data_IF_817372187276
#
_entry.id   IF_817372187276
#
_cell.length_a   1.000
_cell.length_b   1.000
_cell.length_c   1.000
_cell.angle_alpha   90.00
_cell.angle_beta   90.00
_cell.angle_gamma   90.00
#
_symmetry.space_group_name_H-M   'P 1'
#
loop_
_entity.id
_entity.type
_entity.pdbx_description
1 polymer ?
#
# COMPACT_ATOMS: atom_id res chain seq x y z
N UNK A 1 21.77 -48.69 28.55
CA UNK A 1 22.65 -49.23 29.49
C UNK A 1 23.03 -47.86 30.54
N UNK A 2 23.00 -48.47 31.82
CA UNK A 2 23.39 -47.55 33.01
C UNK A 2 24.26 -46.83 32.82
N UNK A 3 23.92 -45.24 33.04
CA UNK A 3 24.25 -44.93 34.93
C UNK A 3 25.50 -44.67 34.88
N UNK A 4 25.99 -43.44 35.42
CA UNK A 4 26.53 -43.26 36.99
C UNK A 4 26.53 -41.62 37.43
N UNK A 5 25.64 -41.61 38.58
CA UNK A 5 26.04 -40.58 39.48
C UNK A 5 27.68 -40.28 39.80
N UNK A 6 27.83 -39.09 40.73
CA UNK A 6 28.88 -38.95 41.33
C UNK A 6 28.53 -37.67 42.24
N UNK A 7 27.87 -37.83 43.21
CA UNK A 7 28.10 -36.80 44.43
C UNK A 7 29.45 -37.15 45.12
N UNK A 8 29.39 -35.98 45.67
CA UNK A 8 30.88 -35.47 46.58
C UNK A 8 30.89 -35.21 47.68
N UNK A 9 30.96 -35.54 48.74
CA UNK A 9 30.35 -35.48 50.30
C UNK A 9 32.08 -34.08 50.53
N UNK A 10 31.47 -33.17 51.32
CA UNK A 10 32.20 -32.29 51.81
C UNK A 10 32.38 -32.59 53.55
N UNK A 11 33.78 -32.28 53.71
CA UNK A 11 34.07 -32.72 55.35
C UNK A 11 33.55 -32.19 56.26
N UNK A 12 33.03 -31.88 57.47
CA UNK A 12 32.77 -31.57 58.53
C UNK A 12 33.68 -31.42 59.45
N UNK A 13 34.41 -29.77 59.44
CA UNK A 13 35.79 -29.90 60.54
C UNK A 13 35.02 -28.77 61.85
N UNK A 14 34.44 -29.57 62.85
CA UNK A 14 34.14 -28.73 63.88
C UNK A 14 35.35 -28.13 64.90
N UNK A 15 35.33 -26.61 65.25
CA UNK A 15 36.13 -26.48 66.18
C UNK A 15 35.44 -25.61 66.94
N UNK A 16 35.41 -25.95 68.13
CA UNK A 16 34.80 -25.48 69.28
C UNK A 16 35.61 -24.35 69.84
N UNK A 17 35.03 -23.12 70.13
CA UNK A 17 36.42 -21.96 70.85
C UNK A 17 34.86 -21.03 71.58
N UNK A 18 35.09 -21.26 72.77
CA UNK A 18 34.74 -20.17 73.70
C UNK A 18 33.41 -19.32 73.64
N UNK A 19 32.10 -19.29 74.55
CA UNK A 19 31.87 -17.79 74.51
C UNK A 19 32.15 -16.27 75.12
N UNK A 20 31.87 -15.77 74.46
CA UNK A 20 32.01 -14.06 75.50
C UNK A 20 30.68 -13.23 74.60
N UNK A 21 29.92 -13.46 75.49
CA UNK A 21 28.73 -12.28 75.70
C UNK A 21 29.14 -10.50 75.39
N UNK A 22 28.97 -10.02 74.11
CA UNK A 22 29.34 -8.95 73.88
C UNK A 22 27.52 -8.95 73.22
N UNK A 23 26.55 -7.90 74.06
CA UNK A 23 25.08 -7.59 73.10
C UNK A 23 25.88 -6.53 72.23
N UNK A 24 26.19 -6.92 71.02
CA UNK A 24 26.24 -6.16 69.32
C UNK A 24 24.55 -6.32 68.98
N UNK A 25 23.96 -5.18 69.35
CA UNK A 25 22.67 -5.45 68.04
C UNK A 25 23.21 -5.20 66.83
N UNK A 26 23.18 -6.15 66.03
CA UNK A 26 23.46 -5.95 64.56
C UNK A 26 22.11 -5.01 63.90
N UNK A 27 22.48 -4.09 63.91
CA UNK A 27 21.93 -3.34 62.65
C UNK A 27 21.28 -3.57 61.42
N UNK A 28 19.78 -4.24 60.97
CA UNK A 28 19.17 -4.91 59.76
C UNK A 28 20.16 -4.42 59.07
N UNK A 29 20.74 -5.16 58.40
CA UNK A 29 21.94 -4.85 56.57
C UNK A 29 20.25 -4.58 55.73
N UNK A 30 20.15 -3.00 55.72
CA UNK A 30 19.51 -2.45 54.70
C UNK A 30 19.82 -2.81 53.26
N UNK A 31 19.72 -4.23 52.92
CA UNK A 31 19.55 -3.99 51.11
C UNK A 31 19.12 -3.12 50.57
N UNK A 32 19.66 -3.00 49.83
CA UNK A 32 19.42 -1.66 48.71
C UNK A 32 18.39 -1.94 48.01
N UNK A 33 17.06 -1.49 48.13
CA UNK A 33 15.93 -2.29 47.31
C UNK A 33 16.53 -1.67 45.88
N UNK A 34 16.09 -2.95 44.86
CA UNK A 34 16.75 -2.90 43.47
C UNK A 34 15.54 -1.49 43.00
N UNK A 35 16.16 -0.75 41.80
CA UNK A 35 15.58 0.12 41.23
C UNK A 35 15.27 -0.50 39.86
N UNK A 36 14.30 -0.53 39.15
CA UNK A 36 13.67 -0.57 38.06
C UNK A 36 14.19 0.03 37.14
N UNK A 37 14.56 0.00 36.30
CA UNK A 37 14.88 1.35 35.03
C UNK A 37 14.10 2.29 34.78
N UNK A 38 13.02 2.39 34.93
CA UNK A 38 11.90 3.78 35.57
C UNK A 38 12.45 4.32 36.77
N UNK A 39 13.54 4.11 37.78
CA UNK A 39 13.74 4.32 39.09
C UNK A 39 12.48 3.30 40.00
N UNK A 40 11.92 2.77 39.59
CA UNK A 40 11.12 2.73 40.76
C UNK A 40 11.26 1.05 41.50
N UNK A 41 11.05 1.56 43.24
CA UNK A 41 11.78 0.14 43.65
C UNK A 41 11.05 -0.94 43.29
N UNK A 42 11.75 -1.96 43.68
CA UNK A 42 11.29 -3.58 42.91
C UNK A 42 10.00 -3.36 41.89
N UNK A 43 10.07 -2.67 41.01
CA UNK A 43 9.15 -2.27 39.81
C UNK A 43 9.72 -3.49 38.74
N UNK A 44 8.61 -3.49 37.94
CA UNK A 44 8.84 -4.80 36.98
C UNK A 44 9.21 -4.18 35.64
N UNK A 45 9.44 -3.06 35.37
CA UNK A 45 9.98 -2.65 34.45
C UNK A 45 11.73 -3.39 34.40
N UNK A 46 11.92 -3.21 32.82
CA UNK A 46 13.35 -3.75 32.41
C UNK A 46 13.71 -3.23 31.22
N UNK A 47 15.38 -3.10 30.95
CA UNK A 47 15.44 -2.29 29.62
C UNK A 47 15.96 -3.58 28.95
N UNK A 48 15.22 -3.27 27.12
CA UNK A 48 15.20 -4.31 26.67
C UNK A 48 16.44 -3.99 25.60
N UNK A 49 17.00 -5.02 24.77
CA UNK A 49 18.02 -5.06 24.22
C UNK A 49 17.77 -3.42 23.40
N UNK A 50 16.94 -2.65 23.17
CA UNK A 50 17.19 -1.27 22.20
C UNK A 50 17.86 -0.27 23.40
N UNK A 51 17.82 -0.94 24.70
CA UNK A 51 18.09 -0.10 25.69
C UNK A 51 16.63 0.85 26.14
N UNK A 52 15.75 0.73 25.80
CA UNK A 52 14.40 1.22 26.08
C UNK A 52 13.95 0.47 27.60
N UNK A 53 13.47 1.40 28.59
CA UNK A 53 13.00 0.76 29.29
C UNK A 53 11.47 0.36 29.01
N UNK A 54 10.88 -1.01 29.39
CA UNK A 54 10.00 -1.86 28.96
C UNK A 54 9.34 -1.94 30.32
N UNK A 55 8.05 -1.71 30.75
CA UNK A 55 7.08 -2.36 31.43
C UNK A 55 6.20 -3.45 31.49
N UNK A 56 6.20 -4.30 31.91
CA UNK A 56 5.25 -5.49 31.69
C UNK A 56 3.71 -5.01 31.56
N UNK A 57 3.32 -6.12 30.39
CA UNK A 57 2.17 -5.19 29.98
C UNK A 57 0.69 -6.53 29.23
N UNK A 58 -0.25 -6.20 29.51
CA UNK A 58 -1.12 -7.67 28.91
C UNK A 58 -1.26 -7.19 26.97
N UNK A 59 -1.20 -7.79 26.37
CA UNK A 59 -1.81 -7.34 25.23
C UNK A 59 -2.53 -8.14 24.59
N UNK A 60 -3.86 -7.71 23.82
CA UNK A 60 -4.43 -8.14 23.10
C UNK A 60 -4.59 -8.19 21.68
N UNK A 61 -4.50 -9.67 21.28
CA UNK A 61 -4.14 -9.40 20.06
C UNK A 61 -5.37 -9.56 19.02
N UNK A 62 -6.59 -9.42 19.29
CA UNK A 62 -7.63 -9.11 18.79
C UNK A 62 -7.91 -7.76 18.22
N UNK A 63 -7.71 -6.71 19.42
CA UNK A 63 -7.98 -4.93 19.23
C UNK A 63 -6.88 -4.87 19.26
N UNK A 64 -5.94 -5.36 19.55
CA UNK A 64 -4.17 -4.59 19.58
C UNK A 64 -3.67 -3.77 20.60
N UNK A 65 -4.72 -3.63 21.64
CA UNK A 65 -4.45 -2.95 22.70
C UNK A 65 -3.59 -3.28 23.52
N UNK A 66 -2.21 -2.35 24.65
CA UNK A 66 -1.97 -2.44 25.55
C UNK A 66 -2.48 -2.12 26.52
N UNK A 67 -2.27 -2.73 27.74
CA UNK A 67 -2.57 -2.41 29.19
C UNK A 67 -1.15 -2.44 29.75
N UNK A 68 -0.69 -1.65 30.25
CA UNK A 68 0.71 -1.64 30.92
C UNK A 68 0.05 -2.25 32.55
N UNK A 69 1.36 -3.73 33.09
CA UNK A 69 0.85 -4.06 34.07
C UNK A 69 0.98 -3.01 35.19
N UNK A 70 0.05 -2.46 35.94
CA UNK A 70 0.13 -2.23 37.49
C UNK A 70 0.52 -2.83 39.18
N UNK A 71 1.26 -3.36 39.38
CA UNK A 71 1.92 -3.72 40.63
C UNK A 71 0.22 -4.23 41.81
N UNK A 72 -0.72 -3.30 41.48
CA UNK A 72 -2.18 -3.50 42.35
C UNK A 72 -3.18 -4.13 41.52
N UNK A 73 -2.82 -4.45 40.18
CA UNK A 73 -3.93 -5.64 39.35
C UNK A 73 -3.93 -6.46 39.72
N UNK A 74 -5.03 -7.38 40.01
CA UNK A 74 -5.33 -8.84 39.67
C UNK A 74 -5.40 -9.42 38.64
N UNK A 75 -4.27 -10.01 38.69
CA UNK A 75 -4.13 -10.93 36.70
C UNK A 75 -5.18 -11.42 36.72
N UNK A 76 -5.88 -11.33 35.25
CA UNK A 76 -7.17 -11.66 34.35
C UNK A 76 -7.38 -11.28 33.65
N UNK A 77 -6.49 -12.88 32.77
CA UNK A 77 -6.40 -12.74 31.04
C UNK A 77 -7.84 -13.43 30.62
N UNK A 78 -8.15 -12.43 29.41
CA UNK A 78 -9.35 -12.69 28.36
C UNK A 78 -8.59 -13.65 27.50
N UNK A 79 -9.60 -14.34 26.96
CA UNK A 79 -9.15 -15.31 25.90
C UNK A 79 -8.38 -15.13 24.82
N UNK A 80 -8.12 -14.01 24.02
CA UNK A 80 -7.46 -13.12 23.50
C UNK A 80 -6.50 -12.40 23.80
N UNK A 81 -5.95 -12.44 25.03
CA UNK A 81 -4.89 -11.06 25.91
C UNK A 81 -3.81 -12.22 26.53
N UNK A 82 -2.60 -11.88 26.30
CA UNK A 82 -1.45 -12.82 27.11
C UNK A 82 -0.80 -11.52 27.55
N UNK A 83 -0.10 -12.05 28.94
CA UNK A 83 1.16 -11.27 29.41
C UNK A 83 2.14 -11.47 28.44
N UNK A 84 3.10 -10.05 28.65
CA UNK A 84 4.10 -9.71 28.48
C UNK A 84 5.03 -9.58 29.37
N UNK A 85 5.45 -10.44 29.52
CA UNK A 85 6.91 -9.94 30.64
C UNK A 85 8.16 -9.57 29.60
N UNK A 86 8.71 -8.95 30.64
CA UNK A 86 9.94 -8.30 30.27
C UNK A 86 11.02 -9.33 30.28
N UNK A 87 12.31 -9.92 29.87
CA UNK A 87 12.98 -10.75 29.80
C UNK A 87 12.77 -11.85 29.71
N UNK A 88 11.54 -12.38 29.36
CA UNK A 88 10.94 -13.66 28.85
C UNK A 88 11.40 -14.52 27.91
N UNK A 89 12.51 -14.67 27.10
CA UNK A 89 12.88 -14.96 26.03
C UNK A 89 12.34 -15.93 25.10
N UNK A 90 11.22 -16.83 25.68
CA UNK A 90 9.74 -17.80 25.59
C UNK A 90 8.62 -17.24 25.15
N UNK A 91 8.27 -15.61 25.18
CA UNK A 91 7.80 -14.55 24.91
C UNK A 91 7.93 -14.43 23.05
N UNK A 92 7.00 -14.51 22.26
CA UNK A 92 7.50 -13.76 20.96
C UNK A 92 7.45 -12.39 21.20
N UNK A 93 6.74 -11.75 22.14
CA UNK A 93 6.23 -10.48 22.08
C UNK A 93 7.24 -9.59 22.86
N UNK A 94 8.71 -10.33 23.28
CA UNK A 94 9.21 -9.09 24.19
C UNK A 94 10.44 -8.88 23.42
N UNK A 95 10.59 -9.00 22.19
CA UNK A 95 11.88 -8.47 21.79
C UNK A 95 10.94 -7.62 20.52
N UNK A 96 10.12 -7.97 20.17
CA UNK A 96 8.92 -6.74 19.05
C UNK A 96 9.26 -5.23 18.99
N UNK A 97 9.47 -4.95 20.56
CA UNK A 97 9.79 -3.12 19.92
C UNK A 97 11.37 -2.79 19.35
N UNK A 98 11.93 -3.85 19.41
CA UNK A 98 13.42 -3.43 19.48
C UNK A 98 14.15 -3.60 17.70
N UNK A 99 12.89 -4.19 16.77
CA UNK A 99 14.19 -4.53 15.60
C UNK A 99 13.74 -2.76 14.78
N UNK A 100 15.25 -2.76 14.17
CA UNK A 100 15.21 -1.78 13.84
C UNK A 100 15.13 -1.50 12.06
N UNK A 101 14.75 -0.21 11.74
CA UNK A 101 14.07 -0.18 10.32
C UNK A 101 15.37 -0.64 9.15
N UNK A 102 15.08 -1.52 8.52
CA UNK A 102 16.11 -1.97 7.59
C UNK A 102 16.51 -1.07 6.55
N UNK A 103 17.75 -1.23 6.23
CA UNK A 103 17.80 -0.15 5.07
C UNK A 103 17.41 -0.84 3.66
N UNK A 104 16.90 -1.80 3.60
CA UNK A 104 16.09 -2.03 2.25
C UNK A 104 14.43 -2.84 2.59
N UNK A 105 14.16 -3.09 1.79
CA UNK A 105 12.47 -3.75 2.02
C UNK A 105 12.96 -5.88 2.17
N UNK A 106 13.38 -5.83 3.18
CA UNK A 106 13.90 -7.16 3.63
C UNK A 106 13.37 -7.07 4.84
N UNK A 107 12.17 -8.22 5.11
CA UNK A 107 12.04 -9.14 6.68
C UNK A 107 12.32 -10.53 6.44
N UNK A 108 12.65 -10.94 7.33
CA UNK A 108 12.80 -12.35 7.72
C UNK A 108 12.12 -13.03 8.67
N UNK A 109 11.74 -14.41 8.75
CA UNK A 109 11.62 -14.72 10.09
C UNK A 109 12.21 -16.61 10.00
N UNK A 110 13.40 -16.56 10.87
CA UNK A 110 14.24 -18.06 10.85
C UNK A 110 14.87 -18.18 9.71
N UNK A 111 16.05 -16.45 9.22
CA UNK A 111 16.30 -16.22 7.55
C UNK A 111 15.70 -16.72 6.43
N UNK A 112 14.37 -16.92 6.60
CA UNK A 112 13.97 -16.93 5.12
C UNK A 112 12.86 -15.62 5.52
N UNK A 113 12.62 -15.23 4.07
CA UNK A 113 11.94 -13.98 3.65
C UNK A 113 10.54 -14.26 4.18
N UNK A 114 9.67 -12.97 4.75
CA UNK A 114 8.21 -13.31 5.10
C UNK A 114 7.34 -12.27 4.04
N UNK A 115 8.13 -11.72 3.25
CA UNK A 115 7.75 -10.56 2.39
C UNK A 115 7.07 -11.22 1.21
N UNK A 116 6.07 -11.32 1.06
CA UNK A 116 4.63 -11.82 0.06
C UNK A 116 3.73 -11.42 -0.86
N UNK A 117 4.01 -10.98 -1.70
CA UNK A 117 2.91 -10.02 -2.37
C UNK A 117 2.67 -10.73 -4.31
N UNK A 118 3.28 -11.82 -4.33
CA UNK A 118 2.70 -12.41 -5.56
C UNK A 118 1.39 -12.34 -6.60
N UNK A 119 0.51 -12.17 -5.56
CA UNK A 119 -0.85 -12.25 -6.13
C UNK A 119 -1.23 -10.44 -6.52
N UNK A 120 -0.25 -9.86 -6.20
CA UNK A 120 -0.49 -8.29 -6.64
C UNK A 120 0.61 -8.24 -7.86
N UNK A 121 1.41 -9.19 -8.06
CA UNK A 121 2.22 -9.13 -9.35
C UNK A 121 1.81 -9.62 -10.52
N UNK A 122 0.78 -11.02 -10.14
CA UNK A 122 0.26 -11.51 -10.83
C UNK A 122 -0.74 -10.44 -12.13
N UNK A 123 -2.15 -9.58 -10.94
CA UNK A 123 -2.73 -8.94 -11.25
C UNK A 123 -2.29 -7.54 -12.03
N UNK A 124 -1.21 -6.93 -11.74
CA UNK A 124 0.03 -6.03 -12.68
C UNK A 124 0.02 -6.49 -13.73
N UNK A 125 0.76 -7.52 -14.11
CA UNK A 125 0.85 -8.20 -15.32
C UNK A 125 -0.29 -8.56 -16.18
N UNK A 126 -1.56 -8.78 -15.44
CA UNK A 126 -2.50 -9.07 -16.20
C UNK A 126 -2.95 -7.92 -16.98
N UNK A 127 -3.08 -7.21 -15.74
CA UNK A 127 -3.57 -5.06 -16.27
C UNK A 127 -2.50 -5.21 -17.47
N UNK A 128 -1.45 -5.27 -17.29
CA UNK A 128 -0.77 -4.80 -18.69
C UNK A 128 -1.27 -5.36 -20.06
N UNK A 129 -1.10 -6.78 -19.90
CA UNK A 129 -1.49 -7.66 -20.73
C UNK A 129 -3.01 -7.30 -21.42
N UNK A 130 -3.82 -7.02 -20.68
CA UNK A 130 -5.02 -6.62 -20.84
C UNK A 130 -5.14 -5.72 -21.74
N UNK A 131 -4.34 -4.19 -21.24
CA UNK A 131 -4.40 -2.78 -22.33
C UNK A 131 -3.32 -3.22 -23.57
N UNK A 132 -2.99 -4.11 -23.79
CA UNK A 132 -1.95 -4.69 -25.10
C UNK A 132 -3.25 -4.77 -25.62
N UNK A 133 -4.42 -6.05 -25.20
CA UNK A 133 -5.22 -7.19 -26.32
C UNK A 133 -6.15 -5.80 -26.98
N UNK A 134 -6.49 -4.15 -25.92
CA UNK A 134 -7.62 -3.89 -26.77
C UNK A 134 -7.59 -3.79 -27.63
N UNK A 135 -6.65 -3.57 -29.05
CA UNK A 135 -6.09 -3.44 -30.62
C UNK A 135 -6.73 -4.49 -31.27
N UNK A 136 -7.03 -5.76 -30.31
CA UNK A 136 -7.16 -6.75 -31.21
C UNK A 136 -8.40 -8.15 -30.69
N UNK A 137 -8.27 -7.97 -28.99
CA UNK A 137 -9.40 -8.77 -28.59
C UNK A 137 -10.67 -8.49 -29.02
N UNK A 138 -11.65 -9.40 -29.06
CA UNK A 138 -13.36 -9.33 -28.98
C UNK A 138 -13.37 -8.85 -27.50
N UNK A 139 -14.77 -8.60 -27.06
CA UNK A 139 -15.44 -8.01 -26.13
C UNK A 139 -15.66 -9.11 -25.22
N UNK A 140 -15.92 -10.39 -25.37
CA UNK A 140 -15.53 -11.46 -24.30
C UNK A 140 -14.32 -12.01 -24.48
N UNK A 141 -13.10 -11.56 -24.96
CA UNK A 141 -12.09 -12.16 -24.40
C UNK A 141 -11.27 -10.88 -23.60
N UNK A 142 -12.05 -9.51 -23.84
CA UNK A 142 -11.25 -8.26 -22.95
C UNK A 142 -11.75 -8.77 -21.74
N UNK A 143 -13.59 -8.70 -21.47
CA UNK A 143 -14.11 -9.27 -20.63
C UNK A 143 -13.66 -10.18 -19.85
N UNK A 144 -13.50 -11.59 -20.37
CA UNK A 144 -12.99 -12.79 -19.87
C UNK A 144 -11.63 -12.68 -18.65
N UNK A 145 -10.53 -11.75 -19.72
CA UNK A 145 -9.22 -11.18 -18.99
C UNK A 145 -9.44 -10.41 -17.50
N UNK A 146 -10.61 -9.92 -17.93
CA UNK A 146 -11.11 -8.44 -17.03
C UNK A 146 -11.23 -9.75 -15.85
N UNK A 147 -12.60 -10.16 -16.07
CA UNK A 147 -13.87 -10.67 -15.24
C UNK A 147 -13.33 -12.00 -14.64
N UNK A 148 -12.63 -13.04 -15.21
CA UNK A 148 -12.97 -14.24 -14.66
C UNK A 148 -11.17 -14.53 -14.61
N UNK A 149 -10.11 -13.57 -15.04
CA UNK A 149 -8.63 -13.79 -14.63
C UNK A 149 -7.95 -14.62 -15.38
N UNK A 150 -8.64 -14.98 -16.92
CA UNK A 150 -8.01 -16.21 -17.97
C UNK A 150 -8.05 -15.51 -19.27
N UNK A 151 -7.35 -16.31 -20.14
CA UNK A 151 -7.21 -15.73 -21.55
C UNK A 151 -5.64 -15.09 -21.54
N UNK A 152 -5.08 -15.32 -20.71
CA UNK A 152 -3.59 -14.46 -20.94
C UNK A 152 -3.14 -15.57 -21.53
N UNK A 153 -1.95 -15.10 -22.10
CA UNK A 153 -0.73 -16.13 -22.88
C UNK A 153 0.30 -16.29 -21.92
N UNK A 154 0.28 -15.79 -20.80
CA UNK A 154 0.94 -16.58 -19.84
C UNK A 154 0.02 -17.61 -18.86
N UNK A 155 0.42 -19.01 -18.95
CA UNK A 155 -0.11 -20.38 -18.26
C UNK A 155 -0.47 -19.85 -16.97
N UNK A 156 0.61 -19.33 -15.96
CA UNK A 156 0.91 -19.19 -14.59
C UNK A 156 -0.54 -17.88 -14.29
N UNK A 157 -0.57 -16.77 -15.06
CA UNK A 157 -1.64 -15.97 -14.96
C UNK A 157 -2.99 -16.87 -14.89
N UNK A 158 -3.59 -17.24 -15.91
CA UNK A 158 -4.85 -17.89 -16.50
C UNK A 158 -4.94 -19.02 -14.91
N UNK A 159 -3.82 -20.05 -14.40
CA UNK A 159 -4.20 -20.39 -12.98
C UNK A 159 -3.48 -19.79 -11.99
N UNK A 160 -3.44 -18.58 -11.65
CA UNK A 160 -3.33 -18.11 -10.19
C UNK A 160 -4.60 -17.69 -9.64
N UNK A 161 -5.45 -17.81 -10.12
CA UNK A 161 -7.29 -18.01 -9.18
C UNK A 161 -7.14 -15.99 -9.10
N UNK A 162 -6.39 -15.17 -9.46
CA UNK A 162 -6.56 -13.95 -9.13
C UNK A 162 -7.31 -13.41 -10.37
N UNK A 163 -8.51 -12.32 -10.24
CA UNK A 163 -8.99 -11.67 -10.88
C UNK A 163 -8.86 -9.68 -10.95
N UNK A 164 -8.94 -8.94 -12.03
CA UNK A 164 -8.92 -7.69 -11.95
C UNK A 164 -10.37 -6.74 -11.43
N UNK A 165 -10.98 -7.31 -12.24
CA UNK A 165 -12.28 -7.01 -11.70
C UNK A 165 -12.82 -7.01 -10.37
N UNK A 166 -12.95 -7.81 -9.83
CA UNK A 166 -12.78 -8.13 -8.43
C UNK A 166 -12.28 -7.23 -7.37
N UNK A 167 -10.98 -6.88 -7.88
CA UNK A 167 -10.52 -5.58 -7.06
C UNK A 167 -10.28 -4.44 -7.31
N UNK A 168 -10.84 -4.04 -8.60
CA UNK A 168 -11.06 -2.59 -9.09
C UNK A 168 -12.24 -2.17 -8.35
N UNK A 169 -11.57 -1.20 -7.44
CA UNK A 169 -12.48 0.00 -6.65
C UNK A 169 -12.82 -0.56 -5.41
N UNK A 170 -12.52 -2.05 -4.95
CA UNK A 170 -13.26 -2.66 -4.12
C UNK A 170 -13.50 -2.27 -2.55
N UNK A 171 -12.62 -1.27 -2.77
CA UNK A 171 -12.58 -0.37 -0.98
C UNK A 171 -13.54 0.51 -1.09
N UNK A 172 -13.61 1.45 -2.37
CA UNK A 172 -14.57 2.28 -2.49
C UNK A 172 -15.40 3.00 -3.87
N UNK A 173 -16.29 2.58 -3.75
CA UNK A 173 -17.39 2.93 -4.73
C UNK A 173 -17.65 1.63 -6.00
N UNK A 174 -17.19 0.16 -6.02
CA UNK A 174 -16.90 -1.04 -6.56
C UNK A 174 -18.19 -1.12 -7.44
N UNK A 175 -19.71 -0.84 -6.81
CA UNK A 175 -20.87 -0.94 -7.72
C UNK A 175 -21.07 0.25 -8.94
N UNK A 176 -20.72 1.45 -8.80
CA UNK A 176 -20.64 2.54 -9.40
C UNK A 176 -19.42 2.50 -10.38
N UNK A 177 -18.27 2.25 -9.96
CA UNK A 177 -16.89 2.48 -10.88
C UNK A 177 -16.49 1.14 -11.51
N UNK A 178 -16.66 -0.06 -11.10
CA UNK A 178 -15.90 -1.19 -12.02
C UNK A 178 -17.18 -1.52 -13.38
N UNK A 179 -18.68 -0.94 -13.17
CA UNK A 179 -19.08 -0.96 -14.38
C UNK A 179 -18.82 -0.47 -15.57
N UNK A 180 -18.07 0.92 -15.18
CA UNK A 180 -17.23 2.07 -16.12
C UNK A 180 -16.33 1.39 -16.84
N UNK A 181 -15.31 0.45 -16.29
CA UNK A 181 -14.14 -0.18 -16.75
C UNK A 181 -14.92 -1.41 -17.74
N UNK A 182 -16.13 -2.08 -16.53
CA UNK A 182 -16.86 -2.93 -18.28
C UNK A 182 -17.30 -2.49 -19.43
N UNK A 183 -17.82 -1.05 -19.31
CA UNK A 183 -18.73 -0.66 -20.47
C UNK A 183 -17.40 0.23 -21.62
N UNK A 184 -15.98 0.58 -20.57
CA UNK A 184 -15.39 0.97 -21.89
C UNK A 184 -14.16 -0.65 -22.63
N UNK A 185 -14.31 -1.49 -21.98
CA UNK A 185 -13.97 -2.84 -22.47
C UNK A 185 -15.02 -3.13 -23.99
N UNK A 186 -15.89 -2.97 -23.27
CA UNK A 186 -17.14 -3.45 -24.59
C UNK A 186 -17.52 -2.21 -25.62
N UNK A 187 -17.22 -0.88 -25.41
CA UNK A 187 -17.21 0.29 -25.97
C UNK A 187 -15.57 -0.16 -27.58
N UNK A 188 -14.52 -0.39 -26.66
CA UNK A 188 -13.22 -0.58 -27.47
C UNK A 188 -14.00 -1.29 -28.69
N UNK A 189 -14.23 -2.92 -28.24
CA UNK A 189 -14.32 -3.91 -28.42
C UNK A 189 -15.50 -3.89 -29.87
N UNK A 190 -16.82 -3.27 -29.75
CA UNK A 190 -17.67 -3.10 -30.13
C UNK A 190 -18.14 -2.00 -30.78
N UNK A 191 -17.50 -1.11 -30.74
CA UNK A 191 -17.38 0.91 -31.52
C UNK A 191 -16.64 0.81 -31.87
N UNK A 192 -15.17 1.10 -31.40
CA UNK A 192 -14.07 1.50 -31.89
C UNK A 192 -12.84 1.01 -32.52
N UNK A 193 -12.84 -0.19 -32.34
CA UNK A 193 -12.37 -1.25 -33.37
C UNK A 193 -12.87 -1.52 -34.56
N UNK A 194 -14.04 -1.75 -34.57
CA UNK A 194 -14.57 -2.14 -35.92
C UNK A 194 -14.78 -0.97 -36.89
N UNK A 195 -14.84 0.62 -36.09
CA UNK A 195 -14.79 1.47 -37.54
C UNK A 195 -13.34 1.85 -37.29
N UNK A 196 -12.39 1.51 -36.81
CA UNK A 196 -11.27 1.97 -37.02
C UNK A 196 -10.59 0.42 -38.42
N UNK A 197 -11.04 -0.65 -38.00
CA UNK A 197 -10.28 -2.00 -39.48
C UNK A 197 -11.47 -1.42 -40.18
N UNK A 198 -12.86 -0.81 -40.43
CA UNK A 198 -13.55 0.03 -41.64
C UNK A 198 -12.50 0.86 -41.86
N UNK A 199 -11.42 1.78 -41.67
CA UNK A 199 -10.73 2.63 -42.49
C UNK A 199 -11.32 3.89 -41.82
N UNK A 200 -12.62 3.95 -41.05
CA UNK A 200 -13.18 5.29 -40.37
C UNK A 200 -12.11 6.19 -39.88
N UNK A 201 -11.74 7.51 -40.73
CA UNK A 201 -11.53 8.76 -40.17
C UNK A 201 -12.28 9.16 -39.00
N UNK A 202 -11.29 9.46 -37.86
CA UNK A 202 -12.33 10.21 -36.67
C UNK A 202 -12.56 11.27 -36.41
N UNK A 203 -13.68 11.52 -35.99
CA UNK A 203 -14.54 13.38 -36.30
C UNK A 203 -15.35 13.47 -35.23
N UNK A 204 -15.62 14.33 -34.39
CA UNK A 204 -16.49 14.82 -33.62
C UNK A 204 -17.94 13.85 -33.93
N UNK A 205 -18.52 12.59 -33.04
CA UNK A 205 -19.53 12.11 -33.07
C UNK A 205 -19.29 11.27 -34.17
N UNK A 206 -18.26 10.61 -34.21
CA UNK A 206 -17.57 9.59 -35.20
C UNK A 206 -16.76 8.91 -34.79
N UNK A 207 -16.61 7.28 -34.19
CA UNK A 207 -15.51 6.59 -33.77
C UNK A 207 -14.55 6.07 -34.67
N UNK A 208 -13.18 5.94 -34.65
CA UNK A 208 -11.95 5.19 -35.74
C UNK A 208 -10.64 5.95 -35.17
N UNK A 209 -10.07 6.11 -36.32
CA UNK A 209 -8.94 6.68 -35.87
C UNK A 209 -8.82 8.08 -36.52
N UNK A 210 -7.90 8.71 -36.14
CA UNK A 210 -7.58 10.12 -36.29
C UNK A 210 -6.25 10.19 -36.20
N UNK A 211 -5.41 10.75 -37.08
CA UNK A 211 -3.85 11.19 -37.06
C UNK A 211 -3.69 12.48 -37.17
N UNK A 212 -3.10 13.17 -36.06
CA UNK A 212 -2.69 14.62 -36.22
C UNK A 212 -1.73 15.21 -36.91
N UNK A 213 -1.27 16.57 -36.89
CA UNK A 213 -0.24 16.82 -37.89
C UNK A 213 1.12 16.50 -37.28
N UNK A 214 1.41 16.19 -36.47
CA UNK A 214 2.43 15.77 -35.58
C UNK A 214 3.17 14.48 -35.87
N UNK A 215 2.12 13.47 -36.78
CA UNK A 215 2.18 12.37 -36.79
C UNK A 215 1.70 11.16 -35.93
N UNK A 216 1.25 11.69 -35.04
CA UNK A 216 0.38 10.92 -33.49
C UNK A 216 -0.80 10.15 -34.65
N UNK A 217 -1.39 9.29 -34.69
CA UNK A 217 -2.49 8.38 -34.83
C UNK A 217 -3.16 7.83 -33.52
N UNK A 218 -4.43 8.03 -33.04
CA UNK A 218 -5.18 7.61 -32.09
C UNK A 218 -6.32 6.90 -32.62
N UNK A 219 -6.84 5.92 -31.92
CA UNK A 219 -7.87 5.06 -31.76
C UNK A 219 -9.14 5.33 -31.15
N UNK A 220 -10.09 6.46 -31.18
CA UNK A 220 -10.66 7.16 -30.40
C UNK A 220 -12.47 6.49 -30.54
N UNK A 221 -12.96 6.53 -29.51
CA UNK A 221 -14.91 6.85 -29.51
C UNK A 221 -15.17 7.78 -30.46
N UNK A 222 -16.45 8.41 -30.65
CA UNK A 222 -17.22 9.18 -31.08
C UNK A 222 -17.15 10.60 -30.19
N UNK A 223 -16.41 10.75 -28.99
CA UNK A 223 -15.98 11.80 -28.03
C UNK A 223 -14.92 11.62 -28.00
N UNK A 224 -13.92 10.85 -28.87
CA UNK A 224 -12.69 11.24 -28.84
C UNK A 224 -11.84 10.46 -27.43
N UNK A 225 -12.41 9.99 -26.83
CA UNK A 225 -11.72 9.29 -25.95
C UNK A 225 -10.51 7.63 -26.78
N UNK A 226 -9.18 7.79 -26.45
CA UNK A 226 -8.47 6.54 -26.14
C UNK A 226 -8.87 6.16 -25.21
N UNK A 227 -9.83 5.15 -25.25
CA UNK A 227 -10.23 3.81 -24.36
C UNK A 227 -9.49 2.93 -23.69
N UNK A 228 -8.55 3.05 -24.45
CA UNK A 228 -7.30 2.24 -23.50
C UNK A 228 -6.38 2.62 -22.59
N UNK A 229 -6.30 4.40 -23.11
CA UNK A 229 -5.37 4.98 -22.03
C UNK A 229 -6.39 5.35 -20.95
N UNK A 230 -7.58 5.86 -21.30
CA UNK A 230 -8.72 6.02 -19.99
C UNK A 230 -8.90 4.72 -18.96
N UNK A 231 -8.68 3.63 -19.23
CA UNK A 231 -8.98 2.38 -18.88
C UNK A 231 -7.84 1.90 -17.99
N UNK A 232 -6.19 2.00 -18.59
CA UNK A 232 -4.92 1.61 -17.75
C UNK A 232 -4.94 2.71 -17.02
N UNK A 233 -5.06 4.29 -17.13
CA UNK A 233 -5.10 5.38 -16.12
C UNK A 233 -5.70 5.23 -14.70
N UNK A 234 -6.97 4.81 -15.74
CA UNK A 234 -8.07 4.56 -14.61
C UNK A 234 -8.00 3.66 -13.44
N UNK A 235 -7.69 2.61 -13.96
CA UNK A 235 -7.05 1.56 -13.08
C UNK A 235 -5.63 1.48 -12.12
N UNK A 236 -4.91 2.65 -12.74
CA UNK A 236 -4.17 2.95 -11.58
C UNK A 236 -4.75 4.00 -10.45
N UNK A 237 -5.50 4.20 -10.51
CA UNK A 237 -6.41 4.77 -9.02
C UNK A 237 -7.62 3.73 -8.48
N UNK A 238 -8.29 2.91 -9.89
CA UNK A 238 -9.20 1.95 -9.08
C UNK A 238 -8.74 -0.08 -8.91
N UNK A 239 -7.44 -0.08 -8.82
CA UNK A 239 -6.71 -0.99 -9.36
C UNK A 239 -5.98 -0.91 -7.73
N UNK A 240 -4.60 0.30 -8.22
CA UNK A 240 -3.20 -0.12 -7.25
C UNK A 240 -4.06 1.22 -6.13
N UNK A 241 -4.06 2.35 -6.25
CA UNK A 241 -4.30 3.32 -5.07
C UNK A 241 -5.52 2.64 -4.17
N UNK A 242 -6.64 2.50 -4.98
CA UNK A 242 -7.86 2.10 -4.14
C UNK A 242 -7.72 0.65 -2.97
N UNK A 243 -6.50 -0.29 -3.55
CA UNK A 243 -6.21 -1.38 -2.93
C UNK A 243 -5.33 -1.04 -2.00
N UNK A 244 -4.08 0.51 -2.17
CA UNK A 244 -3.22 0.86 -1.21
C UNK A 244 -3.89 1.55 0.21
N UNK A 245 -4.59 2.45 -0.41
CA UNK A 245 -4.98 3.55 0.08
C UNK A 245 -5.71 3.16 1.10
N UNK A 246 -6.61 2.46 0.18
CA UNK A 246 -7.94 2.49 0.86
C UNK A 246 -8.42 1.04 1.82
N UNK A 247 -7.59 0.45 1.38
CA UNK A 247 -7.33 -0.78 1.70
C UNK A 247 -6.00 -1.91 2.34
N UNK A 248 -5.56 -1.88 2.18
CA UNK A 248 -4.21 -2.38 2.56
C UNK A 248 -3.45 -1.58 3.94
N UNK A 249 -2.71 -0.62 3.94
CA UNK A 249 -1.95 0.09 4.47
C UNK A 249 -3.18 0.68 5.40
N UNK A 250 -4.83 0.64 4.75
CA UNK A 250 -5.53 1.30 5.78
C UNK A 250 -5.97 0.74 7.39
N UNK A 251 -5.84 1.37 8.06
CA UNK A 251 -6.42 1.29 9.55
C UNK A 251 -7.57 0.29 9.88
N UNK A 252 -8.55 0.48 8.94
CA UNK A 252 -9.70 -0.31 8.54
C UNK A 252 -9.62 -2.36 7.72
N UNK A 253 -8.62 -1.90 7.27
CA UNK A 253 -8.08 -3.44 6.89
C UNK A 253 -7.19 -4.06 8.19
N UNK A 254 -6.17 -3.19 8.75
CA UNK A 254 -4.97 -3.76 9.09
C UNK A 254 -5.32 -3.76 10.71
N UNK A 255 -6.06 -3.43 11.69
CA UNK A 255 -6.49 -3.51 12.73
C UNK A 255 -7.38 -4.94 13.36
N UNK A 256 -7.97 -5.40 12.04
CA UNK A 256 -8.89 -6.59 12.67
C UNK A 256 -8.08 -7.44 12.32
N UNK A 257 -6.70 -7.56 11.49
CA UNK A 257 -5.66 -8.64 11.05
C UNK A 257 -4.88 -9.31 12.50
N UNK A 258 -4.76 -10.39 12.10
CA UNK A 258 -4.38 -11.08 13.17
C UNK A 258 -2.53 -10.88 12.79
N UNK A 259 -1.90 -10.33 14.11
CA UNK A 259 -0.62 -10.21 14.09
C UNK A 259 0.02 -11.05 15.09
N UNK A 260 -0.22 -12.63 15.72
CA UNK A 260 0.52 -12.97 17.21
C UNK A 260 1.24 -14.15 15.82
N UNK A 261 2.60 -13.66 16.21
CA UNK A 261 3.53 -14.39 15.00
C UNK A 261 4.50 -15.89 15.90
N UNK A 262 3.32 -16.25 17.16
CA UNK A 262 3.35 -17.31 17.74
C UNK A 262 3.29 -18.68 17.01
N UNK A 263 4.14 -19.64 17.33
CA UNK A 263 4.15 -21.34 16.37
C UNK A 263 4.26 -21.00 14.57
N UNK A 264 4.44 -19.85 14.02
CA UNK A 264 4.94 -19.76 12.72
C UNK A 264 6.70 -19.99 12.30
N UNK A 265 6.48 -20.69 11.57
CA UNK A 265 7.56 -21.28 11.26
C UNK A 265 8.53 -20.13 9.98
N UNK A 266 9.64 -20.70 9.85
CA UNK A 266 10.84 -19.97 9.15
C UNK A 266 9.72 -20.02 7.57
N UNK A 267 9.98 -18.23 7.35
CA UNK A 267 9.43 -17.71 5.89
C UNK A 267 7.75 -17.49 6.12
N UNK A 268 7.41 -18.01 7.36
CA UNK A 268 5.66 -17.88 7.58
C UNK A 268 5.55 -16.19 8.10
N UNK A 269 4.34 -15.41 7.61
CA UNK A 269 4.20 -14.11 7.86
C UNK A 269 2.69 -14.22 8.84
N UNK A 270 2.06 -13.51 9.52
CA UNK A 270 1.13 -13.09 10.49
C UNK A 270 0.18 -12.26 8.72
N UNK A 271 -1.16 -12.59 8.97
CA UNK A 271 -1.80 -11.87 8.72
C UNK A 271 -1.71 -10.79 8.18
N UNK A 272 -1.47 -9.46 9.20
CA UNK A 272 -1.45 -8.40 9.52
C UNK A 272 0.04 -7.88 8.41
N UNK A 273 1.64 -8.31 8.70
CA UNK A 273 2.46 -8.59 7.74
C UNK A 273 2.12 -8.87 6.45
N UNK A 274 1.29 -9.72 5.89
CA UNK A 274 0.97 -9.87 4.38
C UNK A 274 0.07 -8.94 4.18
N UNK A 275 -0.80 -8.86 4.17
CA UNK A 275 -1.39 -7.32 4.11
C UNK A 275 -1.03 -6.33 3.73
N UNK A 276 -0.02 -5.92 4.54
CA UNK A 276 1.34 -4.36 4.57
C UNK A 276 2.14 -4.96 3.16
N UNK A 277 2.51 -6.21 3.42
CA UNK A 277 3.14 -6.48 1.60
C UNK A 277 2.09 -6.37 0.42
N UNK A 278 0.93 -6.99 0.51
CA UNK A 278 0.13 -7.04 -0.35
C UNK A 278 0.27 -5.36 -0.57
N UNK A 279 -0.14 -4.40 -0.39
CA UNK A 279 -0.03 -3.09 0.28
C UNK A 279 1.43 -3.12 -0.85
N UNK A 280 2.65 -2.88 -0.37
CA UNK A 280 3.88 -2.52 -0.79
C UNK A 280 3.54 -3.28 -2.67
N UNK A 281 2.96 -4.90 -2.64
CA UNK A 281 3.15 -5.19 -3.94
C UNK A 281 2.57 -4.58 -5.30
N UNK A 282 0.93 -3.89 -4.75
CA UNK A 282 0.12 -3.05 -5.83
C UNK A 282 1.01 -1.19 -6.59
N UNK A 283 2.56 -1.40 -5.26
CA UNK A 283 3.41 0.05 -6.22
C UNK A 283 4.32 -0.71 -6.88
N UNK A 284 4.76 -1.63 -5.96
CA UNK A 284 6.48 -1.95 -6.56
C UNK A 284 6.52 -3.49 -7.18
N UNK A 285 5.64 -3.84 -7.05
CA UNK A 285 4.96 -5.65 -7.73
C UNK A 285 5.67 -6.23 -9.24
N UNK A 286 6.14 -4.55 -9.95
CA UNK A 286 6.37 -5.09 -11.28
C UNK A 286 8.08 -4.78 -10.92
N UNK A 287 8.57 -4.39 -10.01
CA UNK A 287 10.14 -3.90 -9.92
C UNK A 287 10.95 -5.14 -10.16
N UNK A 288 11.92 -5.28 -10.39
CA UNK A 288 13.20 -6.42 -10.85
C UNK A 288 13.24 -6.82 -9.46
N UNK A 289 13.37 -5.64 -8.54
CA UNK A 289 14.11 -6.03 -7.01
C UNK A 289 13.59 -5.00 -6.17
N UNK A 290 12.82 -5.56 -5.09
CA UNK A 290 12.04 -4.44 -4.19
C UNK A 290 13.00 -3.87 -2.78
N UNK A 291 14.62 -4.84 -2.46
CA UNK A 291 15.53 -4.27 -1.87
C UNK A 291 16.19 -3.04 -2.80
N UNK A 292 15.89 -2.59 -3.71
CA UNK A 292 16.40 -1.17 -4.57
C UNK A 292 15.72 -0.66 -5.53
N UNK A 293 14.38 -0.30 -5.45
CA UNK A 293 13.36 -0.17 -6.71
C UNK A 293 13.95 1.25 -6.82
N UNK A 294 14.04 1.05 -8.41
CA UNK A 294 14.92 2.27 -9.03
C UNK A 294 14.46 3.96 -9.42
N UNK A 295 12.53 3.28 -8.84
CA UNK A 295 11.42 4.65 -9.52
C UNK A 295 11.66 5.35 -10.94
N UNK A 296 12.49 4.66 -11.26
CA UNK A 296 12.35 5.24 -12.86
C UNK A 296 11.26 5.41 -14.05
N UNK A 297 10.46 4.42 -13.78
CA UNK A 297 8.71 4.81 -14.25
C UNK A 297 9.31 3.50 -15.32
N UNK A 298 10.10 2.86 -15.22
CA UNK A 298 10.60 2.62 -16.59
C UNK A 298 9.81 0.97 -16.86
N UNK A 299 9.15 0.28 -15.75
CA UNK A 299 8.84 -1.19 -16.19
C UNK A 299 7.14 -0.92 -16.58
N UNK A 300 6.67 0.17 -16.33
CA UNK A 300 4.90 -0.41 -16.34
C UNK A 300 4.07 0.58 -16.97
N UNK A 301 2.95 0.76 -16.95
CA UNK A 301 1.84 1.66 -17.79
C UNK A 301 0.88 1.93 -16.65
N UNK A 302 1.15 1.05 -15.31
CA UNK A 302 0.76 1.60 -13.86
C UNK A 302 1.60 2.41 -13.38
N UNK A 303 1.11 2.20 -11.87
CA UNK A 303 1.42 2.64 -10.85
C UNK A 303 2.90 3.35 -10.40
N UNK A 304 3.24 3.00 -10.60
CA UNK A 304 5.35 2.36 -10.36
C UNK A 304 5.51 3.38 -11.69
N UNK A 305 5.36 3.50 -13.06
CA UNK A 305 5.75 4.39 -13.81
C UNK A 305 5.32 5.70 -13.69
N UNK A 306 4.79 6.12 -12.75
CA UNK A 306 4.25 7.58 -12.42
C UNK A 306 4.65 7.89 -11.27
N UNK A 307 4.63 7.25 -10.53
CA UNK A 307 5.78 7.39 -9.22
C UNK A 307 6.80 7.59 -9.84
N UNK A 308 7.43 7.01 -10.98
CA UNK A 308 8.44 7.58 -11.30
C UNK A 308 9.10 8.72 -11.25
N UNK A 309 8.08 9.13 -12.49
CA UNK A 309 7.78 10.44 -13.46
C UNK A 309 8.00 11.78 -12.56
N UNK A 310 6.71 11.20 -11.17
CA UNK A 310 6.42 12.10 -10.52
C UNK A 310 8.12 12.54 -9.27
N UNK A 311 8.52 11.64 -9.01
CA UNK A 311 9.49 11.40 -8.14
C UNK A 311 11.12 12.30 -9.34
N UNK A 312 11.09 11.81 -10.25
CA UNK A 312 12.09 12.33 -11.26
C UNK A 312 11.99 13.75 -11.30
N UNK A 313 10.78 14.49 -11.33
CA UNK A 313 10.62 16.15 -11.38
C UNK A 313 10.19 16.49 -9.85
N UNK A 314 10.32 15.92 -9.48
CA UNK A 314 10.66 16.50 -7.92
C UNK A 314 9.35 16.90 -6.92
N UNK A 315 7.82 16.60 -7.35
CA UNK A 315 6.39 16.57 -6.82
C UNK A 315 6.36 15.72 -5.68
N UNK A 316 6.73 14.72 -5.91
CA UNK A 316 6.55 13.51 -4.78
C UNK A 316 7.96 12.76 -4.37
N UNK A 317 8.64 13.00 -3.78
CA UNK A 317 10.21 12.32 -2.85
C UNK A 317 9.12 10.60 -2.67
N UNK A 318 9.77 9.88 -3.28
CA UNK A 318 9.44 7.97 -3.55
C UNK A 318 10.48 7.51 -2.38
N UNK A 319 11.30 8.06 -1.88
CA UNK A 319 12.27 7.86 -1.16
C UNK A 319 11.21 8.08 0.19
N UNK A 320 10.68 8.74 0.20
CA UNK A 320 10.12 9.05 1.80
C UNK A 320 8.77 7.98 1.53
N UNK A 321 8.52 7.76 0.43
CA UNK A 321 7.50 6.69 0.66
C UNK A 321 7.93 5.55 1.12
N UNK A 322 9.31 4.82 0.38
CA UNK A 322 9.81 3.86 0.60
C UNK A 322 9.83 3.57 1.94
N UNK A 323 10.61 4.23 2.49
CA UNK A 323 10.92 4.55 4.20
C UNK A 323 9.85 4.63 4.88
N UNK A 324 8.82 4.92 4.48
CA UNK A 324 7.41 4.95 5.27
C UNK A 324 6.71 3.49 5.29
N UNK A 325 7.16 2.96 4.45
CA UNK A 325 6.78 1.55 3.67
C UNK A 325 7.58 0.45 5.03
N UNK A 326 8.69 0.89 4.87
CA UNK A 326 9.74 0.10 5.46
C UNK A 326 9.21 0.17 7.07
N UNK A 327 9.27 1.45 7.64
CA UNK A 327 9.01 1.42 8.95
C UNK A 327 7.99 1.58 9.38
N UNK A 328 6.47 0.91 8.54
CA UNK A 328 4.99 0.47 8.66
C UNK A 328 5.57 -0.79 9.00
N UNK A 329 5.98 -1.36 7.91
CA UNK A 329 6.22 -3.13 8.40
C UNK A 329 7.36 -3.43 9.51
N UNK A 330 7.97 -2.43 9.85
CA UNK A 330 8.42 -2.89 10.83
C UNK A 330 8.03 -2.66 12.25
N UNK A 331 7.10 -1.29 12.28
CA UNK A 331 5.88 -1.24 13.23
C UNK A 331 5.20 -2.58 13.76
N UNK A 332 4.82 -3.62 12.36
CA UNK A 332 3.81 -4.35 12.54
C UNK A 332 4.93 -5.12 12.91
N UNK A 333 5.98 -5.79 13.06
CA UNK A 333 7.08 -6.72 13.30
C UNK A 333 7.34 -6.34 14.91
N UNK A 334 7.02 -5.26 15.30
CA UNK A 334 7.47 -4.49 16.64
C UNK A 334 6.58 -4.17 17.37
N UNK A 335 5.16 -4.59 16.74
CA UNK A 335 3.29 -3.98 17.93
C UNK A 335 3.65 -3.13 17.90
N UNK A 336 4.06 -2.27 17.35
CA UNK A 336 3.95 -0.58 17.41
C UNK A 336 2.68 -0.45 16.45
N UNK A 337 1.47 -0.39 16.68
CA UNK A 337 0.67 -0.33 15.81
C UNK A 337 0.16 1.52 15.80
N UNK A 338 0.80 2.17 16.82
CA UNK A 338 0.53 3.66 16.71
C UNK A 338 1.79 4.39 15.30
N UNK A 339 2.80 3.56 15.38
CA UNK A 339 3.76 3.62 14.19
C UNK A 339 3.48 2.75 13.41
N UNK A 340 2.64 2.25 12.97
CA UNK A 340 2.12 1.67 11.68
C UNK A 340 1.29 2.39 11.11
N UNK A 341 0.64 3.34 11.68
CA UNK A 341 -0.97 4.05 11.43
C UNK A 341 -0.03 5.35 10.54
N UNK A 342 1.24 5.39 11.39
CA UNK A 342 1.54 6.81 11.28
C UNK A 342 2.63 6.77 9.77
N UNK A 343 2.87 5.77 9.64
CA UNK A 343 3.92 5.57 8.86
C UNK A 343 3.16 4.87 7.70
N UNK A 344 1.75 4.11 7.56
CA UNK A 344 0.97 4.19 6.87
C UNK A 344 0.16 5.61 6.27
N UNK A 345 0.01 6.08 6.88
CA UNK A 345 -0.80 7.47 6.69
C UNK A 345 0.04 8.35 5.41
N UNK A 346 1.56 8.57 6.10
CA UNK A 346 2.53 9.08 5.43
C UNK A 346 2.60 8.93 3.60
N UNK A 347 2.54 7.15 3.74
CA UNK A 347 2.52 6.33 2.40
C UNK A 347 1.65 6.29 1.44
N UNK A 348 0.11 6.61 2.06
CA UNK A 348 -1.11 6.59 1.70
C UNK A 348 -1.21 7.69 1.27
N UNK A 349 -0.80 9.23 1.68
CA UNK A 349 -1.00 10.91 1.18
C UNK A 349 0.21 10.43 0.15
N UNK A 350 1.03 10.21 0.07
CA UNK A 350 2.27 10.45 -0.92
C UNK A 350 1.80 9.68 -2.19
N UNK A 351 1.29 8.64 -1.71
CA UNK A 351 0.80 7.89 -2.79
C UNK A 351 -0.38 8.78 -3.76
N UNK A 352 -1.13 8.97 -2.84
CA UNK A 352 -2.50 10.06 -3.49
C UNK A 352 -2.02 11.12 -4.39
N UNK A 353 -1.07 11.78 -3.51
CA UNK A 353 -0.54 13.00 -4.40
C UNK A 353 -0.24 12.46 -5.82
N UNK A 354 0.31 11.06 -6.37
CA UNK A 354 1.04 11.01 -7.54
C UNK A 354 -0.56 11.12 -8.43
N UNK A 355 -1.79 10.80 -7.71
CA UNK A 355 -2.99 11.12 -8.57
C UNK A 355 -3.73 12.61 -9.47
N UNK A 356 -3.23 13.64 -8.51
CA UNK A 356 -3.23 14.91 -8.29
C UNK A 356 -2.34 15.44 -9.45
N UNK A 357 -0.77 15.12 -8.72
CA UNK A 357 -0.02 15.70 -9.77
C UNK A 357 -0.27 15.43 -11.41
N UNK A 358 -0.90 14.23 -11.64
CA UNK A 358 -0.79 13.84 -12.91
C UNK A 358 -1.88 14.41 -13.68
N UNK A 359 -2.99 14.23 -12.45
CA UNK A 359 -4.52 14.91 -13.24
C UNK A 359 -4.37 16.01 -13.56
N UNK A 360 -3.38 16.97 -13.07
CA UNK A 360 -3.36 18.60 -13.37
C UNK A 360 -2.55 18.19 -14.22
N UNK A 361 -1.29 17.74 -14.38
CA UNK A 361 -0.34 17.98 -15.78
C UNK A 361 -0.96 17.53 -16.81
N UNK A 362 -1.71 16.73 -16.94
CA UNK A 362 -2.47 15.85 -18.43
C UNK A 362 -3.52 17.21 -18.85
N UNK A 363 -4.68 17.48 -17.84
CA UNK A 363 -5.18 19.01 -17.92
C UNK A 363 -4.56 19.94 -18.77
N UNK A 364 -3.21 20.53 -17.99
CA UNK A 364 -2.53 21.40 -18.54
C UNK A 364 -1.68 21.10 -19.97
N UNK A 365 -1.79 20.01 -20.17
CA UNK A 365 -0.97 19.74 -21.47
C UNK A 365 -1.70 20.05 -21.95
N UNK A 366 -3.06 19.22 -22.01
CA UNK A 366 -4.02 19.64 -23.08
C UNK A 366 -4.68 20.86 -23.72
N UNK A 367 -4.54 21.67 -22.14
CA UNK A 367 -5.02 23.09 -22.11
C UNK A 367 -3.62 23.60 -22.91
N UNK A 368 -2.70 23.69 -23.22
CA UNK A 368 -1.40 24.36 -23.38
C UNK A 368 -1.42 24.14 -24.64
N UNK A 369 -1.57 22.55 -25.45
CA UNK A 369 -1.65 22.62 -26.45
C UNK A 369 -2.82 23.26 -27.69
N UNK A 370 -4.08 23.05 -27.05
CA UNK A 370 -5.16 23.61 -27.49
C UNK A 370 -4.98 25.33 -27.42
N UNK A 371 -3.95 26.09 -26.74
CA UNK A 371 -4.08 26.98 -26.84
C UNK A 371 -2.77 27.60 -27.97
N UNK A 372 -2.33 26.87 -28.84
CA UNK A 372 -1.61 26.81 -29.90
C UNK A 372 -2.06 26.91 -31.40
N UNK A 373 -1.71 28.22 -32.07
CA UNK A 373 -2.42 29.02 -32.95
C UNK A 373 -2.86 27.87 -33.79
N UNK A 374 -2.06 26.39 -33.99
CA UNK A 374 -2.96 25.28 -34.86
C UNK A 374 -3.12 24.06 -34.09
N UNK A 375 -3.36 23.88 -33.26
CA UNK A 375 -3.67 22.92 -32.00
C UNK A 375 -3.48 21.28 -32.90
N UNK A 376 -2.51 20.42 -32.51
CA UNK A 376 -2.79 19.05 -32.93
C UNK A 376 -3.47 18.26 -32.16
N UNK A 377 -4.69 17.82 -32.70
CA UNK A 377 -5.96 17.56 -31.65
C UNK A 377 -5.61 15.83 -31.48
N UNK A 378 -4.68 15.10 -31.94
CA UNK A 378 -4.17 14.05 -31.86
C UNK A 378 -3.27 13.70 -30.45
N UNK A 379 -2.13 15.11 -30.06
CA UNK A 379 -2.26 15.25 -29.03
C UNK A 379 -2.69 15.57 -27.67
N UNK A 380 -4.04 16.95 -28.14
CA UNK A 380 -4.66 17.28 -27.14
C UNK A 380 -5.74 15.90 -26.35
N UNK A 381 -5.97 14.87 -27.76
CA UNK A 381 -6.87 14.07 -27.31
C UNK A 381 -6.11 12.90 -26.46
N UNK A 382 -4.97 12.70 -26.64
CA UNK A 382 -4.00 11.38 -26.40
C UNK A 382 -3.64 11.80 -24.71
N UNK A 383 -3.23 12.87 -24.12
CA UNK A 383 -3.44 13.87 -23.29
C UNK A 383 -4.33 13.79 -22.39
N UNK A 384 -5.15 14.24 -22.60
CA UNK A 384 -6.82 14.05 -22.08
C UNK A 384 -7.60 12.97 -22.05
N UNK A 385 -7.26 11.96 -22.88
CA UNK A 385 -7.56 10.72 -22.58
C UNK A 385 -7.00 9.88 -21.20
N UNK A 386 -5.48 9.87 -21.31
CA UNK A 386 -4.71 9.78 -19.68
C UNK A 386 -5.29 10.27 -18.62
N UNK A 387 -5.69 11.85 -18.70
CA UNK A 387 -6.04 12.72 -18.04
C UNK A 387 -7.55 12.32 -17.29
N UNK A 388 -8.38 11.98 -18.30
CA UNK A 388 -9.08 11.45 -17.64
C UNK A 388 -9.42 10.10 -16.65
N UNK A 389 -8.61 9.23 -17.01
CA UNK A 389 -8.13 8.52 -16.09
C UNK A 389 -8.09 8.59 -14.61
N UNK A 390 -6.61 9.84 -14.87
CA UNK A 390 -6.31 10.33 -13.56
C UNK A 390 -7.24 11.29 -12.48
N UNK A 391 -8.33 11.82 -13.22
CA UNK A 391 -9.27 12.38 -12.86
C UNK A 391 -10.07 11.47 -12.30
N UNK A 392 -10.84 10.34 -12.86
CA UNK A 392 -11.39 9.02 -12.26
C UNK A 392 -11.12 9.22 -11.15
N UNK A 393 -9.33 8.56 -10.78
CA UNK A 393 -8.68 8.32 -10.20
C UNK A 393 -8.96 9.07 -8.83
N UNK A 394 -9.22 10.62 -8.63
CA UNK A 394 -9.37 11.20 -7.72
C UNK A 394 -10.01 10.88 -6.60
N UNK A 395 -11.14 10.04 -6.74
CA UNK A 395 -12.08 9.58 -5.65
C UNK A 395 -11.53 8.58 -4.64
N UNK A 396 -10.05 8.11 -5.01
CA UNK A 396 -9.49 7.12 -4.32
C UNK A 396 -8.22 8.01 -2.77
N UNK A 397 -8.11 8.76 -3.75
CA UNK A 397 -7.13 10.08 -2.58
C UNK A 397 -7.50 10.36 -1.53
N UNK A 398 -6.52 10.70 -0.52
CA UNK A 398 -6.28 11.53 0.74
C UNK A 398 -5.63 12.11 0.55
N UNK A 399 -6.33 12.71 1.77
CA UNK A 399 -4.97 14.29 2.49
C UNK A 399 -4.27 13.20 3.85
N UNK A 400 -3.37 14.05 4.23
CA UNK A 400 -2.55 13.59 5.45
C UNK A 400 -3.61 13.46 6.63
N UNK A 401 -4.72 13.66 7.11
CA UNK A 401 -5.88 13.38 7.79
C UNK A 401 -6.74 11.88 7.35
N UNK A 402 -6.21 11.38 6.39
CA UNK A 402 -7.18 10.38 5.92
C UNK A 402 -8.29 10.67 5.60
N UNK A 403 -8.83 11.56 5.52
CA UNK A 403 -9.86 12.14 4.22
C UNK A 403 -9.84 11.89 2.79
N UNK A 404 -11.06 11.76 2.55
CA UNK A 404 -11.41 11.59 0.99
C UNK A 404 -10.91 13.42 0.47
N UNK A 405 -9.84 13.42 -0.70
CA UNK A 405 -9.74 15.05 -1.00
C UNK A 405 -11.10 15.51 -2.40
N UNK A 406 -11.27 14.33 -2.73
CA UNK A 406 -12.74 14.23 -3.48
C UNK A 406 -13.72 13.48 -3.23
N UNK A 407 -15.26 13.88 -3.35
CA UNK A 407 -15.95 12.71 -3.25
C UNK A 407 -16.21 12.79 -4.90
N UNK A 408 -17.10 11.32 -4.83
CA UNK A 408 -17.50 11.15 -5.89
C UNK A 408 -18.30 11.68 -7.03
N UNK A 409 -18.78 12.55 -6.67
CA UNK A 409 -19.90 13.53 -7.04
C UNK A 409 -19.18 14.75 -7.67
N UNK A 410 -18.25 15.31 -7.17
CA UNK A 410 -16.90 16.20 -7.34
C UNK A 410 -16.22 15.38 -8.74
N UNK A 411 -15.78 14.34 -8.50
CA UNK A 411 -15.37 13.87 -9.81
C UNK A 411 -16.05 12.97 -10.69
N UNK A 412 -17.40 13.08 -10.38
CA UNK A 412 -18.30 12.57 -11.69
C UNK A 412 -18.84 14.37 -12.52
N UNK A 413 -18.94 15.07 -11.90
CA UNK A 413 -19.03 16.19 -12.33
C UNK A 413 -17.52 16.96 -12.95
N UNK A 414 -16.41 16.87 -13.07
CA UNK A 414 -15.32 17.03 -13.61
C UNK A 414 -15.11 15.65 -15.30
N UNK A 415 -15.40 14.56 -14.60
CA UNK A 415 -16.10 13.98 -16.00
C UNK A 415 -16.49 14.15 -16.98
N UNK A 416 -17.99 15.02 -16.43
CA UNK A 416 -19.04 15.19 -17.39
C UNK A 416 -18.59 16.61 -17.84
N UNK A 417 -17.50 17.35 -17.41
CA UNK A 417 -17.11 18.48 -18.50
C UNK A 417 -16.20 18.04 -19.45
N UNK A 418 -15.04 16.79 -19.14
CA UNK A 418 -14.94 16.16 -20.53
C UNK A 418 -15.40 15.45 -21.21
N UNK A 419 -16.71 15.36 -20.90
CA UNK A 419 -17.45 14.33 -21.96
C UNK A 419 -18.62 15.11 -22.12
N UNK A 420 -18.41 16.47 -22.36
CA UNK A 420 -19.73 17.56 -22.60
C UNK A 420 -19.73 17.95 -23.73
N UNK A 421 -20.66 17.64 -24.45
CA UNK A 421 -20.87 18.20 -26.08
C UNK A 421 -20.08 16.98 -27.07
N UNK A 422 -19.46 17.17 -27.77
CA UNK A 422 -18.36 16.24 -28.76
C UNK A 422 -17.70 15.59 -27.99
N UNK A 423 -17.63 16.03 -26.44
CA UNK A 423 -16.07 15.15 -25.32
C UNK A 423 -15.14 16.08 -25.88
N UNK A 424 -13.71 15.25 -26.48
CA UNK A 424 -12.68 16.18 -26.50
C UNK A 424 -12.25 16.67 -27.98
N UNK A 425 -12.89 16.49 -28.70
CA UNK A 425 -13.17 17.81 -29.88
C UNK A 425 -13.63 18.69 -29.40
N UNK A 426 -14.22 19.19 -28.34
CA UNK A 426 -14.96 20.57 -28.29
C UNK A 426 -14.61 21.16 -26.67
N UNK A 427 -13.57 20.27 -26.32
CA UNK A 427 -13.29 20.64 -24.33
C UNK A 427 -12.23 22.35 -25.13
N UNK A 428 -12.41 23.28 -24.33
CA UNK A 428 -12.09 23.97 -24.04
C UNK A 428 -10.78 24.08 -23.14
N UNK A 429 -9.85 25.28 -23.26
CA UNK A 429 -8.22 25.34 -22.24
C UNK A 429 -8.96 25.62 -20.91
N UNK A 430 -9.64 26.65 -21.18
CA UNK A 430 -10.11 27.68 -19.81
C UNK A 430 -10.63 26.28 -18.87
N UNK A 431 -11.90 25.50 -19.30
CA UNK A 431 -12.43 24.48 -18.27
C UNK A 431 -11.40 23.66 -18.09
N UNK A 432 -10.53 23.01 -18.75
CA UNK A 432 -9.50 22.35 -18.42
C UNK A 432 -8.75 22.98 -17.36
N UNK A 433 -7.84 24.37 -17.20
CA UNK A 433 -6.93 24.67 -16.80
C UNK A 433 -8.32 25.37 -15.13
N UNK A 434 -9.25 25.49 -15.32
CA UNK A 434 -10.31 25.31 -14.00
C UNK A 434 -10.30 24.50 -12.92
N UNK A 435 -10.31 22.96 -13.72
CA UNK A 435 -10.20 21.68 -13.00
C UNK A 435 -8.71 21.68 -12.69
N UNK A 436 -7.82 21.80 -13.53
CA UNK A 436 -6.43 21.74 -12.83
C UNK A 436 -6.17 22.11 -11.79
N UNK A 437 -6.96 23.59 -11.74
CA UNK A 437 -6.88 24.94 -10.66
C UNK A 437 -7.18 24.52 -9.16
N UNK A 438 -8.59 23.89 -9.16
CA UNK A 438 -9.22 22.99 -8.37
C UNK A 438 -8.23 21.68 -7.63
N UNK A 439 -7.96 20.89 -8.52
CA UNK A 439 -6.92 19.57 -8.24
C UNK A 439 -5.67 20.15 -7.09
N UNK A 440 -5.20 21.22 -8.19
CA UNK A 440 -3.91 21.65 -7.35
C UNK A 440 -3.61 22.49 -5.91
N UNK A 441 -5.14 22.89 -5.91
CA UNK A 441 -5.59 23.74 -4.76
C UNK A 441 -6.21 22.57 -3.43
N UNK A 442 -6.38 21.64 -3.92
CA UNK A 442 -7.03 20.38 -3.28
C UNK A 442 -5.52 19.78 -2.85
N UNK A 443 -4.73 19.27 -3.23
CA UNK A 443 -3.53 18.69 -2.75
C UNK A 443 -2.26 19.76 -2.30
N UNK A 444 -2.73 20.66 -2.58
CA UNK A 444 -1.33 21.39 -1.85
C UNK A 444 -0.03 21.90 -2.95
N UNK A 445 -0.59 21.81 -4.85
CA UNK A 445 0.22 21.49 -5.74
C UNK A 445 0.99 23.13 -6.36
#
# INVERSE_FOLDING_TARGET
>A
MKMKNNIFFAALSACLILASCSSDTEEPVVVPATLDCNGIEEGTSMQDDCGDCQQAYIYDFVSHNVQLLDDTMELTLGQTEILVMPNDPTNPYWNAGCIPVPSTYTFDRMGQSTVSYGGQTARLQMAVELYGSFSSASEAELLEMYNDGTGFSDPALNSSGKKLGNKTASYHYSSLVKPMFDAMLSKQANVVMPAVNAGTIAAPGVAGEYTGAGGRSVKVDEKGFELNQTFIKGMIGALCVDQIVNGYLSPSKLDPADNDPSGLGAGEYTTMEHYWDEGVGYLYGLEADITAPTFSGNGSVLLNKYAGKVNTAGDVDMNAVYDALKAGRTAIVNMDYTERDAQGLIARELISKILGVKASDYLRGGASELGNTTPDMAEVIHDLSEGFGFVLSLQFAIDGSGNYLFTKEEVDAMLANLEAGNGLWDIDAATLNSMADDIDARFGL
#
